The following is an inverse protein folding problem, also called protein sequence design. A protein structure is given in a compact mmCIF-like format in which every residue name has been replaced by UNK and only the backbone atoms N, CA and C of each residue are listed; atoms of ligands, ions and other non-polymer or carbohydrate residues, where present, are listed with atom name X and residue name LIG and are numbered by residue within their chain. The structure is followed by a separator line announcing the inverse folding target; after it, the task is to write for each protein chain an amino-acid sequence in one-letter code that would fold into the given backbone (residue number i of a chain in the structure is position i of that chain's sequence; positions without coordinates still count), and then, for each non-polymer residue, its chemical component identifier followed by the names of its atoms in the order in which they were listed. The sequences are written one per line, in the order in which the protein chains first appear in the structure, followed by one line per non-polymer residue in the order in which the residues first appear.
data_IF_222213483052
#
_entry.id   IF_222213483052
#
_cell.length_a   1.000
_cell.length_b   1.000
_cell.length_c   1.000
_cell.angle_alpha   90.00
_cell.angle_beta   90.00
_cell.angle_gamma   90.00
#
_symmetry.space_group_name_H-M   'P 1'
#
loop_
_entity.id
_entity.type
_entity.pdbx_description
1 polymer ?
#
# COMPACT_ATOMS: atom_id res chain seq x y z
N UNK A 1 -11.06 -17.57 -9.90
CA UNK A 1 -10.38 -17.90 -11.82
C UNK A 1 -9.21 -17.01 -12.31
N UNK A 2 -8.84 -17.45 -13.38
CA UNK A 2 -7.23 -17.25 -13.80
C UNK A 2 -7.50 -16.61 -15.02
N UNK A 3 -6.83 -14.89 -15.16
CA UNK A 3 -7.29 -14.18 -16.47
C UNK A 3 -5.97 -13.75 -16.75
N UNK A 4 -5.79 -13.76 -18.29
CA UNK A 4 -4.87 -13.49 -18.69
C UNK A 4 -5.18 -12.35 -19.80
N UNK A 5 -4.24 -11.12 -19.23
CA UNK A 5 -3.86 -10.03 -20.32
C UNK A 5 -3.05 -10.14 -21.32
N UNK A 6 -3.01 -9.39 -22.26
CA UNK A 6 -1.83 -9.15 -23.28
C UNK A 6 -1.56 -7.67 -23.22
N UNK A 7 0.39 -7.45 -22.76
CA UNK A 7 0.13 -6.31 -22.58
C UNK A 7 2.09 -6.02 -22.65
N UNK A 8 2.24 -4.84 -23.10
CA UNK A 8 3.36 -4.51 -23.34
C UNK A 8 4.70 -4.81 -22.58
N UNK A 9 5.78 -5.89 -22.78
CA UNK A 9 6.76 -5.94 -22.29
C UNK A 9 8.04 -5.01 -21.12
N UNK A 10 7.77 -3.73 -22.17
CA UNK A 10 8.08 -2.53 -21.21
C UNK A 10 7.55 -1.89 -19.86
N UNK A 11 5.95 -1.86 -20.23
CA UNK A 11 4.94 -1.07 -19.21
C UNK A 11 5.22 -2.10 -18.24
N UNK A 12 4.97 -3.28 -17.66
CA UNK A 12 4.60 -3.98 -16.88
C UNK A 12 6.29 -3.87 -15.62
N UNK A 13 7.63 -3.82 -16.05
CA UNK A 13 8.50 -3.92 -15.22
C UNK A 13 8.74 -2.36 -14.53
N UNK A 14 8.00 -1.49 -15.32
CA UNK A 14 8.14 0.06 -15.13
C UNK A 14 7.23 0.39 -13.91
N UNK A 15 5.78 -0.46 -14.00
CA UNK A 15 4.81 0.19 -12.97
C UNK A 15 4.04 -1.05 -12.08
N UNK A 16 4.45 -2.49 -12.60
CA UNK A 16 4.65 -3.67 -11.54
C UNK A 16 6.32 -4.34 -11.45
N UNK A 17 6.63 -3.81 -10.37
CA UNK A 17 8.58 -3.95 -10.44
C UNK A 17 8.59 -5.49 -9.61
N UNK A 18 6.99 -6.12 -9.46
CA UNK A 18 7.49 -7.69 -9.29
C UNK A 18 7.74 -8.55 -10.36
N UNK A 19 7.08 -8.50 -11.66
CA UNK A 19 7.41 -9.22 -12.94
C UNK A 19 9.28 -8.40 -13.48
N UNK A 20 9.84 -7.77 -12.44
CA UNK A 20 10.86 -7.19 -13.10
C UNK A 20 12.08 -8.19 -12.68
N UNK A 21 12.22 -9.08 -12.07
CA UNK A 21 13.30 -10.64 -11.97
C UNK A 21 12.92 -11.78 -13.02
N UNK A 22 11.37 -11.76 -13.84
CA UNK A 22 11.10 -12.53 -14.24
C UNK A 22 11.01 -12.45 -15.81
N UNK A 23 11.32 -10.98 -16.20
CA UNK A 23 10.78 -10.84 -17.31
C UNK A 23 12.65 -10.39 -18.44
N UNK A 24 13.53 -11.37 -17.56
CA UNK A 24 14.99 -11.37 -17.82
C UNK A 24 15.60 -10.14 -18.94
N UNK A 25 16.78 -10.31 -19.70
CA UNK A 25 17.15 -9.18 -20.80
C UNK A 25 16.74 -9.20 -21.49
N UNK A 26 15.52 -10.13 -22.53
CA UNK A 26 15.45 -10.46 -23.22
C UNK A 26 13.93 -9.19 -24.15
N UNK A 27 14.99 -8.21 -24.79
CA UNK A 27 14.11 -7.22 -24.60
C UNK A 27 13.80 -7.33 -26.04
N UNK A 28 12.76 -8.77 -26.53
CA UNK A 28 12.61 -8.70 -27.57
C UNK A 28 11.35 -9.75 -28.13
N UNK A 29 10.30 -9.28 -26.70
CA UNK A 29 8.99 -10.26 -26.57
C UNK A 29 7.95 -8.39 -26.45
N UNK A 30 7.21 -8.48 -28.06
CA UNK A 30 6.44 -6.95 -27.62
C UNK A 30 4.86 -7.54 -26.69
N UNK A 31 4.95 -8.21 -27.08
CA UNK A 31 3.83 -8.92 -25.63
C UNK A 31 3.97 -9.92 -24.91
N UNK A 32 3.39 -9.94 -24.03
CA UNK A 32 3.60 -10.77 -23.03
C UNK A 32 2.51 -11.33 -22.41
N UNK A 33 1.82 -12.41 -22.10
CA UNK A 33 0.61 -12.97 -21.63
C UNK A 33 0.68 -12.96 -19.77
N UNK A 34 -0.01 -12.60 -19.08
CA UNK A 34 0.04 -12.36 -17.66
C UNK A 34 -1.28 -13.00 -17.00
N UNK A 35 -1.15 -14.04 -16.56
CA UNK A 35 -2.00 -14.36 -15.70
C UNK A 35 -2.05 -14.77 -14.22
N UNK A 36 -2.77 -13.94 -13.48
CA UNK A 36 -2.80 -14.22 -12.08
C UNK A 36 -4.29 -14.49 -11.52
N UNK A 37 -4.31 -14.65 -10.24
CA UNK A 37 -4.79 -15.06 -9.24
C UNK A 37 -5.85 -14.40 -8.43
N UNK A 38 -6.51 -13.15 -9.38
CA UNK A 38 -7.10 -11.99 -8.46
C UNK A 38 -8.59 -11.91 -9.12
N UNK A 39 -9.22 -10.78 -8.58
CA UNK A 39 -10.49 -10.73 -8.60
C UNK A 39 -10.67 -9.84 -10.33
N UNK A 40 -11.37 -10.38 -11.21
CA UNK A 40 -11.45 -9.99 -12.47
C UNK A 40 -11.54 -8.18 -12.60
N UNK A 41 -12.51 -7.74 -11.98
CA UNK A 41 -12.48 -5.80 -12.18
C UNK A 41 -10.90 -5.15 -11.60
N UNK A 42 -10.53 -5.91 -10.66
CA UNK A 42 -9.63 -5.53 -10.30
C UNK A 42 -8.29 -5.56 -10.77
N UNK A 43 -8.08 -6.35 -11.64
CA UNK A 43 -6.95 -7.07 -12.40
C UNK A 43 -6.99 -5.89 -13.88
N UNK A 44 -8.82 -5.95 -14.03
CA UNK A 44 -8.79 -4.78 -15.41
C UNK A 44 -8.61 -3.26 -14.77
N UNK A 45 -9.05 -3.09 -14.18
CA UNK A 45 -8.75 -1.67 -12.78
C UNK A 45 -7.27 -1.42 -13.07
N UNK A 46 -6.13 -2.31 -12.52
CA UNK A 46 -5.11 -2.21 -12.89
C UNK A 46 -4.09 -2.28 -13.89
N UNK A 47 -4.78 -3.04 -15.24
CA UNK A 47 -4.51 -2.75 -16.90
C UNK A 47 -4.95 -1.71 -17.08
N UNK A 48 -5.87 -1.18 -16.87
CA UNK A 48 -6.08 0.72 -17.30
C UNK A 48 -5.13 1.17 -16.60
N UNK A 49 -5.14 1.38 -15.14
CA UNK A 49 -4.05 2.03 -14.52
C UNK A 49 -2.76 2.00 -15.37
N UNK A 50 -2.56 0.99 -15.84
CA UNK A 50 -0.55 0.76 -16.85
C UNK A 50 -0.63 1.40 -17.63
N UNK A 51 -2.08 1.18 -18.49
CA UNK A 51 -1.62 1.84 -19.64
C UNK A 51 -2.63 3.34 -19.63
N UNK A 52 -2.99 3.76 -18.85
CA UNK A 52 -3.44 5.37 -18.50
C UNK A 52 -3.05 6.23 -17.29
N UNK A 53 -1.72 5.97 -17.17
CA UNK A 53 -1.34 6.31 -15.81
C UNK A 53 -1.56 7.80 -15.32
N UNK A 54 -1.55 8.66 -16.64
CA UNK A 54 -2.26 10.39 -16.65
C UNK A 54 -3.37 10.09 -16.24
N UNK A 55 -4.41 9.47 -16.51
CA UNK A 55 -5.45 9.16 -16.16
C UNK A 55 -6.24 8.05 -15.48
N UNK A 56 -5.77 7.75 -14.34
CA UNK A 56 -6.11 6.49 -13.35
C UNK A 56 -7.63 6.46 -13.45
N UNK A 57 -8.11 5.24 -13.46
CA UNK A 57 -9.66 4.92 -13.46
C UNK A 57 -9.50 5.32 -11.78
N UNK A 58 -11.02 5.65 -11.69
CA UNK A 58 -11.76 6.01 -10.59
C UNK A 58 -11.47 5.37 -9.56
N UNK A 59 -11.33 5.56 -7.94
CA UNK A 59 -10.90 4.59 -6.96
C UNK A 59 -11.94 4.98 -5.80
N UNK A 60 -13.00 3.85 -5.21
CA UNK A 60 -13.83 3.71 -4.72
C UNK A 60 -13.89 2.87 -3.32
N UNK A 61 -14.32 2.90 -2.73
CA UNK A 61 -14.22 2.77 -0.88
C UNK A 61 -14.35 1.32 -1.18
N UNK A 62 -15.49 0.44 -2.45
CA UNK A 62 -15.76 -1.10 -2.27
C UNK A 62 -14.30 -1.88 -3.34
N UNK A 63 -13.63 -0.87 -3.81
CA UNK A 63 -12.80 -1.37 -4.51
C UNK A 63 -11.29 -0.97 -3.98
N UNK A 64 -10.97 -0.12 -2.95
CA UNK A 64 -9.78 0.54 -2.81
C UNK A 64 -8.81 -0.28 -1.81
N UNK A 65 -9.55 -1.26 -1.22
CA UNK A 65 -8.63 -2.12 -0.07
C UNK A 65 -8.10 -3.33 -1.35
N UNK A 66 -8.90 -3.78 -1.91
CA UNK A 66 -8.61 -5.23 -3.36
C UNK A 66 -7.27 -4.66 -4.03
N UNK A 67 -7.65 -3.35 -4.28
CA UNK A 67 -6.32 -2.54 -5.40
C UNK A 67 -5.24 -2.31 -4.66
N UNK A 68 -5.39 -1.55 -3.34
CA UNK A 68 -4.21 -1.90 -2.30
C UNK A 68 -3.50 -2.89 -1.78
N UNK A 69 -3.83 -3.86 -2.16
CA UNK A 69 -3.64 -5.48 -1.46
C UNK A 69 -2.55 -5.80 -3.08
N UNK A 70 -3.42 -5.60 -3.85
CA UNK A 70 -2.35 -6.02 -5.28
C UNK A 70 -1.91 -4.94 -5.63
N UNK A 71 -1.66 -3.65 -5.46
CA UNK A 71 -0.78 -2.41 -5.70
C UNK A 71 -0.01 -3.34 -4.95
N UNK A 72 0.63 -3.26 -3.23
CA UNK A 72 1.70 -3.81 -2.67
C UNK A 72 2.23 -4.78 -3.07
N UNK A 73 1.02 -6.16 -3.78
CA UNK A 73 1.77 -7.51 -4.11
C UNK A 73 2.50 -7.24 -5.38
N UNK A 74 1.69 -6.37 -6.47
CA UNK A 74 2.69 -5.99 -7.23
C UNK A 74 3.49 -5.22 -7.34
N UNK A 75 4.26 -4.36 -6.03
CA UNK A 75 5.19 -3.74 -5.69
C UNK A 75 5.23 -2.22 -6.67
N UNK A 76 3.83 -2.21 -6.65
CA UNK A 76 3.19 -0.65 -7.48
C UNK A 76 3.46 0.65 -6.58
N UNK A 77 4.49 1.01 -6.07
CA UNK A 77 4.55 1.65 -5.06
C UNK A 77 3.98 3.22 -5.14
N UNK A 78 4.07 4.16 -6.41
CA UNK A 78 2.58 5.17 -6.45
C UNK A 78 1.79 4.93 -6.29
N UNK A 79 0.71 3.64 -7.13
CA UNK A 79 -0.44 2.84 -6.51
C UNK A 79 -0.63 2.91 -5.24
N UNK A 80 0.13 2.22 -4.44
CA UNK A 80 -0.10 2.20 -3.16
C UNK A 80 0.01 3.51 -2.46
N UNK A 81 0.45 4.06 -2.63
CA UNK A 81 0.46 5.64 -2.16
C UNK A 81 -0.72 5.92 -2.41
N UNK A 82 -1.14 6.32 -3.56
CA UNK A 82 -2.59 7.04 -4.04
C UNK A 82 -3.71 6.36 -3.17
N UNK A 83 -3.49 4.78 -3.03
CA UNK A 83 -4.89 4.15 -2.38
C UNK A 83 -4.63 4.67 -0.94
N UNK A 84 -3.48 4.61 -0.17
CA UNK A 84 -3.40 5.40 1.17
C UNK A 84 -3.97 6.42 1.53
N UNK A 85 -3.50 7.22 0.43
CA UNK A 85 -4.15 9.13 0.72
C UNK A 85 -5.44 8.58 0.59
N UNK A 86 -6.10 8.08 -0.70
CA UNK A 86 -7.42 7.71 -0.97
C UNK A 86 -8.55 7.38 0.67
N UNK A 87 -7.78 6.23 1.05
CA UNK A 87 -8.24 5.88 2.13
C UNK A 87 -8.16 6.48 3.30
N UNK A 88 -7.04 7.49 3.80
CA UNK A 88 -7.23 8.28 4.58
C UNK A 88 -8.34 9.27 4.87
N UNK A 89 -8.75 9.56 3.63
CA UNK A 89 -10.42 10.92 3.31
C UNK A 89 -11.14 9.41 3.48
N UNK A 90 -11.37 7.87 2.94
CA UNK A 90 -12.54 7.19 2.99
C UNK A 90 -12.48 5.69 3.90
N UNK A 91 -11.29 6.46 4.73
CA UNK A 91 -12.01 5.34 5.94
C UNK A 91 -13.03 5.08 6.53
N UNK A 92 -13.85 5.85 7.24
CA UNK A 92 -14.91 5.82 8.01
C UNK A 92 -16.25 5.09 7.10
N UNK A 93 -15.92 5.56 5.20
CA UNK A 93 -16.88 4.98 4.49
C UNK A 93 -16.57 3.45 4.33
N UNK A 94 -15.56 3.16 4.33
CA UNK A 94 -14.96 1.83 3.86
C UNK A 94 -15.17 1.07 4.82
N UNK A 95 -15.56 1.46 6.39
CA UNK A 95 -15.33 0.33 7.05
C UNK A 95 -17.17 0.25 7.96
N UNK A 96 -18.03 1.15 6.97
CA UNK A 96 -19.29 0.38 6.63
C UNK A 96 -19.86 -0.34 5.73
N UNK A 97 -18.79 -0.98 4.85
CA UNK A 97 -18.98 -2.02 3.65
C UNK A 97 -18.48 -3.07 4.75
N UNK A 98 -19.27 -4.16 4.12
CA UNK A 98 -19.00 -5.51 4.28
C UNK A 98 -17.48 -6.38 3.66
N UNK A 99 -16.57 -5.44 3.87
CA UNK A 99 -15.34 -5.57 3.80
C UNK A 99 -13.93 -6.06 4.81
N UNK A 100 -13.66 -7.12 4.78
CA UNK A 100 -12.96 -7.85 5.24
C UNK A 100 -11.24 -7.27 5.14
N UNK A 101 -11.16 -6.17 6.50
CA UNK A 101 -10.31 -5.46 6.70
C UNK A 101 -8.66 -6.48 7.29
N UNK A 102 -8.79 -7.53 7.66
CA UNK A 102 -7.71 -8.77 7.80
C UNK A 102 -6.74 -9.08 7.28
N UNK A 103 -7.12 -8.94 6.12
CA UNK A 103 -6.20 -9.30 4.50
C UNK A 103 -5.31 -7.91 4.62
N UNK A 104 -5.29 -6.55 5.24
CA UNK A 104 -4.82 -5.61 5.26
C UNK A 104 -3.21 -6.29 5.82
N UNK A 105 -2.21 -5.92 5.36
CA UNK A 105 -0.75 -6.16 6.08
C UNK A 105 -0.68 -5.26 7.16
N UNK A 106 0.19 -5.48 8.08
CA UNK A 106 0.46 -4.61 9.36
C UNK A 106 1.39 -3.20 8.88
N UNK A 107 2.11 -3.46 7.24
CA UNK A 107 2.76 -2.88 7.09
C UNK A 107 2.22 -1.39 6.10
N UNK A 108 1.04 -2.09 5.87
CA UNK A 108 0.32 -0.87 5.30
C UNK A 108 -0.66 -0.52 6.13
N UNK A 109 -0.86 -1.00 7.57
CA UNK A 109 -1.62 -0.07 8.29
C UNK A 109 -0.80 0.94 9.06
N UNK A 110 0.60 0.45 9.45
CA UNK A 110 1.81 1.14 9.87
C UNK A 110 1.96 2.27 8.78
N UNK A 111 1.81 2.13 7.45
CA UNK A 111 2.04 3.32 6.40
C UNK A 111 0.69 3.96 6.38
N UNK A 112 -0.64 3.66 6.75
CA UNK A 112 -1.65 4.62 6.90
C UNK A 112 -1.75 5.49 8.05
N UNK A 113 -1.59 4.12 9.09
CA UNK A 113 -1.09 5.10 10.64
C UNK A 113 -0.79 6.38 11.10
N UNK A 114 0.38 6.58 10.23
CA UNK A 114 1.38 7.38 10.12
C UNK A 114 0.89 8.36 9.58
N UNK A 115 -0.21 8.44 8.78
CA UNK A 115 -0.88 9.70 8.26
C UNK A 115 -2.38 10.28 8.77
N UNK A 116 -2.66 9.22 9.57
CA UNK A 116 -4.30 9.66 11.13
C UNK A 116 -3.59 10.02 12.05
N UNK A 117 -4.15 11.03 12.58
CA UNK A 117 -4.63 11.46 13.96
C UNK A 117 -5.08 10.76 15.17
N UNK A 118 -4.52 11.12 16.13
CA UNK A 118 -5.16 9.56 17.56
C UNK A 118 -6.69 9.86 17.58
N UNK A 119 -6.87 11.12 17.19
CA UNK A 119 -8.52 11.68 17.22
C UNK A 119 -9.11 10.97 16.10
N UNK A 120 -8.74 10.75 15.11
CA UNK A 120 -9.00 10.25 13.72
C UNK A 120 -9.39 8.42 13.68
N UNK A 121 -8.34 8.11 14.60
CA UNK A 121 -8.28 6.44 14.79
C UNK A 121 -9.25 6.40 15.66
N UNK A 122 -9.68 7.51 16.93
CA UNK A 122 -10.74 7.25 18.14
C UNK A 122 -12.19 6.99 17.71
N UNK A 123 -11.96 8.02 16.57
CA UNK A 123 -13.47 8.58 15.66
C UNK A 123 -13.88 7.22 15.02
N UNK A 124 -13.01 5.95 14.63
CA UNK A 124 -13.59 5.01 13.76
C UNK A 124 -14.60 4.29 14.18
N UNK A 125 -15.07 3.94 13.88
CA UNK A 125 -15.95 2.59 14.27
C UNK A 125 -16.30 1.39 13.88
N UNK A 126 -15.82 0.34 14.05
CA UNK A 126 -15.65 -1.06 13.43
C UNK A 126 -16.36 -1.97 13.78
N UNK A 127 -17.10 -2.20 13.40
CA UNK A 127 -18.42 -3.44 14.06
C UNK A 127 -17.45 -4.13 14.32
N UNK A 128 -16.16 -4.95 14.41
CA UNK A 128 -15.54 -5.89 15.07
C UNK A 128 -14.05 -5.12 16.23
N UNK A 129 -14.36 -3.89 15.73
CA UNK A 129 -13.20 -2.91 16.63
C UNK A 129 -11.51 -3.88 16.49
N UNK A 130 -11.22 -4.07 15.55
CA UNK A 130 -9.89 -4.74 15.61
C UNK A 130 -9.30 -3.59 14.24
N UNK A 131 -9.92 -2.63 13.59
CA UNK A 131 -8.99 -1.80 12.94
C UNK A 131 -8.27 -0.37 13.56
N UNK A 132 -9.51 -0.14 14.11
CA UNK A 132 -8.94 1.20 14.85
C UNK A 132 -8.02 0.50 16.05
N UNK A 133 -7.90 -0.47 16.86
CA UNK A 133 -7.25 -0.98 17.73
C UNK A 133 -5.74 -1.37 17.18
N UNK A 134 -5.30 -2.03 15.82
CA UNK A 134 -4.03 -2.38 14.72
C UNK A 134 -3.80 -0.82 14.42
N UNK A 135 -3.91 -0.25 13.93
CA UNK A 135 -3.98 1.38 13.70
C UNK A 135 -3.44 2.07 14.80
N UNK A 136 -3.68 2.09 15.91
CA UNK A 136 -3.68 2.21 17.17
C UNK A 136 -2.04 1.96 17.70
N UNK A 137 -2.11 0.64 17.64
CA UNK A 137 -0.71 -0.23 18.13
C UNK A 137 0.15 0.02 16.97
N UNK A 138 -0.11 0.41 16.15
CA UNK A 138 1.20 0.89 14.82
C UNK A 138 1.71 2.10 14.93
N UNK A 139 0.37 2.97 15.11
CA UNK A 139 0.87 4.76 15.37
C UNK A 139 1.81 4.49 16.53
N UNK A 140 1.49 3.64 18.03
CA UNK A 140 2.26 3.99 19.18
C UNK A 140 3.53 3.61 19.06
N UNK A 141 3.97 1.79 18.37
CA UNK A 141 4.87 1.82 17.68
C UNK A 141 5.74 2.25 17.22
N UNK A 142 5.09 3.33 16.26
CA UNK A 142 6.07 4.11 15.17
C UNK A 142 6.65 5.77 15.91
N UNK A 143 5.71 5.71 16.93
CA UNK A 143 6.12 6.89 17.78
C UNK A 143 7.46 6.24 19.14
N UNK A 144 7.19 5.10 19.75
CA UNK A 144 8.28 5.11 20.48
C UNK A 144 9.47 4.77 19.56
N UNK A 145 9.84 4.36 18.69
CA UNK A 145 10.65 3.98 17.62
C UNK A 145 11.36 5.27 17.39
N UNK A 146 10.67 6.29 17.03
CA UNK A 146 11.07 7.83 16.64
C UNK A 146 11.95 8.36 18.16
N UNK A 147 11.14 7.87 19.49
CA UNK A 147 11.61 8.60 20.24
C UNK A 147 12.94 7.67 20.91
N UNK A 148 12.89 6.44 20.72
CA UNK A 148 14.01 5.74 20.85
C UNK A 148 15.09 6.43 20.05
N UNK A 149 15.48 6.42 18.64
CA UNK A 149 16.05 7.11 17.90
C UNK A 149 16.27 8.61 18.44
N UNK A 150 16.02 8.85 18.58
CA UNK A 150 16.16 10.35 18.83
C UNK A 150 16.77 11.12 20.42
N UNK A 151 16.46 9.25 21.09
CA UNK A 151 17.64 9.08 22.06
C UNK A 151 19.04 8.96 22.07
N UNK A 152 19.08 8.06 20.91
CA UNK A 152 20.35 7.36 20.88
C UNK A 152 20.97 8.41 19.91
N UNK A 153 20.83 9.29 19.37
CA UNK A 153 21.21 10.39 18.49
C UNK A 153 21.47 11.31 19.26
N UNK A 154 21.13 11.64 20.76
CA UNK A 154 21.45 12.67 21.78
C UNK A 154 22.82 11.63 22.91
N UNK A 155 22.53 10.39 23.21
CA UNK A 155 23.22 10.04 23.33
C UNK A 155 25.01 9.75 22.71
N UNK A 156 25.09 9.51 21.12
CA UNK A 156 25.90 9.79 20.21
C UNK A 156 26.53 11.32 20.30
N UNK A 157 25.77 12.04 20.21
CA UNK A 157 26.32 13.29 20.75
C UNK A 157 27.15 13.62 21.78
N UNK A 158 26.44 13.23 23.00
CA UNK A 158 27.66 13.85 24.00
C UNK A 158 28.20 13.02 24.39
N UNK A 159 28.84 11.82 23.93
CA UNK A 159 29.87 10.75 24.04
C UNK A 159 31.20 11.32 22.94
N UNK A 160 30.99 12.24 21.90
CA UNK A 160 31.74 12.64 21.00
C UNK A 160 32.34 13.76 21.39
N UNK A 161 31.15 14.30 22.18
CA UNK A 161 32.63 15.69 23.15
C UNK A 161 32.94 15.72 24.42
N UNK A 162 33.81 14.72 24.51
CA UNK A 162 34.62 14.26 25.78
C UNK A 162 35.71 14.85 25.38
N UNK A 163 36.13 16.20 26.13
CA UNK A 163 37.74 16.53 25.76
C UNK A 163 38.61 15.92 26.09
N UNK A 164 40.03 15.32 25.61
CA UNK A 164 40.96 14.62 26.03
C UNK A 164 41.41 15.32 27.45
#
# INVERSE_FOLDING_TARGET
MTRTARTSSLLLPQHMAYFAPYLGDERRVDEIDISVHCDVHIFEWLMEYIHQPAKPPVLDAGSVISVLISADFLQMKPLTKHCLEFLRGALAEVLRLPIDLSCVSDKLLGELALHLDADEIERLRDKKDKIASRLYTRKLEAHLADEANTLHRCHSALSTDRPA
#
